data_IF_366995882794
#
_entry.id   IF_366995882794
#
_cell.length_a   1.000
_cell.length_b   1.000
_cell.length_c   1.000
_cell.angle_alpha   90.00
_cell.angle_beta   90.00
_cell.angle_gamma   90.00
#
_symmetry.space_group_name_H-M   'P 1'
#
loop_
_entity.id
_entity.type
_entity.pdbx_description
1 polymer ?
#
# COMPACT_ATOMS: atom_id res chain seq x y z
N UNK A 1 -3.01 4.93 -11.83
CA UNK A 1 -3.05 5.81 -10.73
C UNK A 1 -1.72 6.76 -10.21
N UNK A 2 -2.02 7.66 -9.92
CA UNK A 2 -1.13 8.71 -9.31
C UNK A 2 -0.68 8.05 -7.92
N UNK A 3 0.21 7.95 -7.47
CA UNK A 3 0.84 7.69 -6.33
C UNK A 3 1.69 8.55 -5.82
N UNK A 4 2.32 8.69 -4.34
CA UNK A 4 3.29 9.03 -3.94
C UNK A 4 4.74 9.21 -4.30
N UNK A 5 5.80 9.71 -4.67
CA UNK A 5 6.98 10.02 -5.26
C UNK A 5 8.12 9.60 -4.46
N UNK A 6 8.02 9.72 -3.16
CA UNK A 6 8.97 10.02 -2.07
C UNK A 6 9.66 7.87 -2.06
N UNK A 7 10.26 7.47 -2.30
CA UNK A 7 10.63 6.39 -1.74
C UNK A 7 12.12 5.88 -1.19
N UNK A 8 12.54 5.92 0.18
CA UNK A 8 13.65 5.95 0.69
C UNK A 8 14.14 4.39 0.09
N UNK A 9 15.49 4.52 -0.31
CA UNK A 9 16.37 3.50 -0.30
C UNK A 9 16.73 2.70 1.03
N UNK A 10 16.31 1.13 1.39
CA UNK A 10 16.22 0.67 2.15
C UNK A 10 17.88 0.08 2.06
N UNK A 11 18.28 -0.50 3.12
CA UNK A 11 19.77 -0.68 3.04
C UNK A 11 19.84 -2.44 2.07
N UNK A 12 20.90 -2.82 1.29
CA UNK A 12 21.26 -3.80 0.79
C UNK A 12 20.85 -5.02 1.72
N UNK A 13 19.89 -5.93 0.64
CA UNK A 13 18.86 -6.83 1.39
C UNK A 13 19.68 -8.40 0.77
N UNK A 14 20.42 -9.08 0.89
CA UNK A 14 20.39 -10.63 0.24
C UNK A 14 19.24 -11.44 0.01
N UNK A 15 19.81 -12.47 -1.15
CA UNK A 15 18.78 -12.88 -1.93
C UNK A 15 17.76 -13.31 -0.95
N UNK A 16 17.96 -14.49 0.03
CA UNK A 16 17.60 -15.13 0.77
C UNK A 16 16.67 -14.20 1.74
N UNK A 17 17.02 -13.15 2.15
CA UNK A 17 16.46 -12.14 3.19
C UNK A 17 15.17 -11.74 2.54
N UNK A 18 15.33 -11.55 1.03
CA UNK A 18 14.01 -11.03 0.11
C UNK A 18 13.33 -12.51 0.10
N UNK A 19 13.43 -13.61 0.09
CA UNK A 19 12.51 -14.64 -0.41
C UNK A 19 11.89 -15.16 0.89
N UNK A 20 12.67 -14.93 2.11
CA UNK A 20 12.02 -14.58 3.53
C UNK A 20 10.74 -13.89 3.85
N UNK A 21 11.31 -12.34 3.39
CA UNK A 21 10.68 -11.38 3.58
C UNK A 21 9.41 -11.43 2.50
N UNK A 22 9.06 -11.91 1.29
CA UNK A 22 8.07 -12.43 0.90
C UNK A 22 7.36 -13.22 1.10
N UNK A 23 7.60 -14.30 1.59
CA UNK A 23 6.91 -15.28 2.16
C UNK A 23 6.12 -14.87 3.94
N UNK A 24 6.85 -14.03 4.52
CA UNK A 24 5.98 -13.54 5.42
C UNK A 24 4.92 -12.18 4.91
N UNK A 25 5.44 -11.75 3.92
CA UNK A 25 4.50 -10.67 3.46
C UNK A 25 2.80 -11.22 2.83
N UNK A 26 3.23 -12.49 2.28
CA UNK A 26 2.26 -13.28 2.02
C UNK A 26 1.16 -13.58 2.82
N UNK A 27 1.73 -13.68 3.54
CA UNK A 27 1.02 -14.29 5.03
C UNK A 27 0.79 -12.84 5.97
N UNK A 28 1.38 -11.88 6.21
CA UNK A 28 0.51 -10.56 6.80
C UNK A 28 -0.43 -10.21 5.86
N UNK A 29 -0.18 -10.15 4.10
CA UNK A 29 -1.54 -9.81 3.32
C UNK A 29 -2.75 -11.02 3.40
N UNK A 30 -2.35 -11.88 3.47
CA UNK A 30 -3.88 -12.47 3.38
C UNK A 30 -4.41 -12.37 4.71
N UNK A 31 -3.92 -12.04 6.03
CA UNK A 31 -4.59 -11.68 7.04
C UNK A 31 -5.29 -10.70 6.99
N UNK A 32 -4.69 -9.78 6.38
CA UNK A 32 -4.54 -8.37 6.29
C UNK A 32 -6.44 -8.28 5.13
N UNK A 33 -6.13 -8.92 4.30
CA UNK A 33 -6.81 -8.92 3.16
C UNK A 33 -7.97 -9.39 3.73
N UNK A 34 -8.41 -10.59 4.86
CA UNK A 34 -9.17 -10.98 5.67
C UNK A 34 -9.81 -10.26 6.71
N UNK A 35 -8.78 -9.27 7.60
CA UNK A 35 -8.84 -8.44 8.23
C UNK A 35 -10.05 -6.97 7.69
N UNK A 36 -9.63 -6.69 6.02
CA UNK A 36 -10.46 -5.81 5.42
C UNK A 36 -11.71 -6.28 5.62
N UNK A 37 -11.73 -7.54 5.18
CA UNK A 37 -12.97 -8.18 4.35
C UNK A 37 -13.79 -7.53 3.52
N UNK A 38 -15.12 -7.52 3.90
CA UNK A 38 -16.01 -6.43 3.20
C UNK A 38 -15.78 -5.25 3.42
N UNK A 39 -15.42 -4.67 4.53
CA UNK A 39 -15.91 -3.41 4.66
C UNK A 39 -15.18 -2.54 3.84
N UNK A 40 -15.42 -1.14 4.06
CA UNK A 40 -14.74 0.44 3.58
C UNK A 40 -14.07 0.33 3.54
N UNK A 41 -13.34 0.67 5.30
CA UNK A 41 -12.40 1.05 5.47
C UNK A 41 -11.99 0.25 7.10
N UNK A 42 -10.88 0.21 7.27
CA UNK A 42 -10.29 -0.99 8.45
C UNK A 42 -10.83 -0.67 9.45
N UNK A 43 -11.79 -0.03 9.95
CA UNK A 43 -12.51 -0.13 11.25
C UNK A 43 -14.18 0.14 11.09
N UNK A 44 -14.67 -0.58 9.38
CA UNK A 44 -15.87 -0.39 8.87
C UNK A 44 -16.45 0.60 7.46
N UNK A 45 -17.53 1.25 8.27
CA UNK A 45 -17.78 2.28 7.05
C UNK A 45 -17.51 3.69 7.15
N UNK A 46 -16.94 4.10 8.61
CA UNK A 46 -16.25 5.30 8.11
C UNK A 46 -15.02 5.56 8.24
N UNK A 47 -13.96 6.41 7.93
CA UNK A 47 -13.17 6.56 7.81
C UNK A 47 -12.12 7.03 9.18
N UNK A 48 -10.90 6.27 9.18
CA UNK A 48 -10.30 7.00 10.62
C UNK A 48 -8.68 7.09 10.63
N UNK A 49 -8.42 7.62 12.02
CA UNK A 49 -6.57 7.97 10.87
C UNK A 49 -6.15 6.93 10.84
N UNK A 50 -6.36 5.27 11.15
CA UNK A 50 -5.48 4.32 10.81
C UNK A 50 -5.55 3.72 9.43
N UNK A 51 -6.11 4.20 9.05
CA UNK A 51 -6.81 4.31 7.38
C UNK A 51 -5.41 4.38 6.44
N UNK A 52 -5.15 6.16 6.72
CA UNK A 52 -4.33 6.72 6.35
C UNK A 52 -2.88 6.03 6.92
N UNK A 53 -2.44 5.58 7.86
CA UNK A 53 -1.49 4.57 8.55
C UNK A 53 -1.25 3.34 7.52
N UNK A 54 -2.37 2.89 7.16
CA UNK A 54 -2.24 1.25 6.18
C UNK A 54 -2.03 1.64 4.97
N UNK A 55 -2.47 2.86 4.97
CA UNK A 55 -2.67 3.18 3.38
C UNK A 55 -1.14 3.75 3.13
N UNK A 56 -0.59 4.21 3.82
CA UNK A 56 0.80 4.21 3.93
C UNK A 56 1.94 3.30 3.94
N UNK A 57 1.63 2.43 4.66
CA UNK A 57 2.36 0.93 4.71
C UNK A 57 1.95 0.30 3.21
N UNK A 58 0.91 0.41 3.22
CA UNK A 58 0.45 -0.34 1.61
C UNK A 58 1.42 0.24 0.25
N UNK A 59 1.47 1.46 0.05
CA UNK A 59 2.46 2.37 -0.20
C UNK A 59 3.89 2.27 -0.09
N UNK A 60 4.57 1.81 0.49
CA UNK A 60 5.76 1.25 1.23
C UNK A 60 5.94 0.41 0.86
N UNK A 61 4.86 -0.60 0.80
CA UNK A 61 5.65 -2.00 0.45
C UNK A 61 5.45 -2.10 -1.25
N UNK A 62 4.73 -1.59 -2.02
CA UNK A 62 4.19 -1.57 -3.56
C UNK A 62 6.12 -0.98 -3.80
N UNK A 63 6.31 0.20 -3.10
CA UNK A 63 7.80 0.79 -3.66
C UNK A 63 8.75 0.38 -2.97
N UNK A 64 8.77 -1.07 -2.68
CA UNK A 64 9.63 -1.39 -2.49
C UNK A 64 10.43 -2.72 -3.34
N UNK A 65 11.78 -2.39 -3.46
CA UNK A 65 12.46 -2.83 -4.56
C UNK A 65 12.33 -4.57 -4.84
N UNK A 66 12.49 -5.10 -3.08
CA UNK A 66 12.61 -6.66 -3.27
C UNK A 66 10.98 -7.02 -3.31
N UNK A 67 10.35 -6.71 -3.37
CA UNK A 67 8.66 -6.76 -3.26
C UNK A 67 8.10 -7.56 -4.68
N UNK A 68 7.72 -8.58 -4.67
CA UNK A 68 7.36 -9.18 -6.27
C UNK A 68 6.29 -8.72 -6.09
N UNK A 69 5.57 -7.88 -7.13
CA UNK A 69 4.05 -7.25 -7.20
C UNK A 69 3.11 -8.23 -7.51
N UNK A 70 3.25 -9.44 -8.04
CA UNK A 70 2.50 -10.19 -8.08
C UNK A 70 2.10 -10.76 -6.74
N UNK A 71 2.90 -10.76 -5.65
CA UNK A 71 2.77 -10.89 -4.21
C UNK A 71 1.19 -10.77 -3.34
N UNK A 72 1.34 -9.24 -3.84
CA UNK A 72 0.49 -8.16 -3.57
C UNK A 72 -0.89 -7.72 -4.08
N UNK A 73 -1.02 -8.00 -5.28
CA UNK A 73 -2.10 -7.81 -6.25
C UNK A 73 -2.90 -8.58 -6.38
N UNK A 74 -2.23 -9.73 -5.75
CA UNK A 74 -3.70 -11.38 -5.76
C UNK A 74 -4.64 -10.49 -4.78
N UNK A 75 -4.59 -9.93 -3.81
CA UNK A 75 -5.22 -9.71 -2.75
C UNK A 75 -6.52 -8.64 -2.84
N UNK A 76 -7.57 -8.75 -2.78
CA UNK A 76 -8.94 -8.24 -3.52
C UNK A 76 -9.26 -6.77 -2.68
N UNK A 77 -9.10 -7.28 -1.65
CA UNK A 77 -10.10 -6.06 -0.63
C UNK A 77 -9.09 -5.33 -0.56
N UNK A 78 -7.42 -6.03 0.06
CA UNK A 78 -6.70 -4.39 0.10
C UNK A 78 -6.58 -3.78 -0.99
N UNK A 79 -6.78 -4.28 -2.53
CA UNK A 79 -6.49 -3.39 -3.75
C UNK A 79 -8.10 -2.65 -3.76
N UNK A 80 -8.78 -2.84 -2.98
CA UNK A 80 -10.19 -2.39 -3.28
C UNK A 80 -10.06 -1.15 -2.01
N UNK A 81 -9.70 -1.23 -1.23
CA UNK A 81 -9.11 -0.28 0.01
C UNK A 81 -8.57 1.20 0.09
N UNK A 82 -7.26 0.43 -0.65
CA UNK A 82 -6.40 1.95 -1.50
C UNK A 82 -7.27 2.08 -2.61
N UNK A 83 -7.94 1.82 -3.65
CA UNK A 83 -8.69 2.49 -4.23
C UNK A 83 -9.54 3.41 -3.95
N UNK A 84 -10.46 3.17 -2.62
CA UNK A 84 -11.04 3.65 -2.11
C UNK A 84 -10.52 4.95 -1.10
N UNK A 85 -9.42 5.12 -0.57
CA UNK A 85 -8.50 5.64 0.25
C UNK A 85 -8.41 7.14 -1.31
N UNK A 86 -7.44 6.36 -2.38
CA UNK A 86 -6.84 7.29 -3.10
C UNK A 86 -8.16 8.10 -4.10
N UNK A 87 -9.65 7.42 -3.74
CA UNK A 87 -10.89 8.00 -4.43
C UNK A 87 -11.18 9.31 -3.93
N UNK A 88 -10.73 9.58 -2.54
CA UNK A 88 -11.20 10.41 -1.90
C UNK A 88 -10.79 12.08 -2.33
N UNK A 89 -12.00 12.98 -2.58
CA UNK A 89 -11.42 13.72 -3.09
C UNK A 89 -10.61 15.12 -2.92
N UNK A 90 -10.30 15.42 -1.49
CA UNK A 90 -9.27 15.87 -0.93
C UNK A 90 -7.47 14.81 -1.29
N UNK A 91 -7.95 13.70 -1.03
CA UNK A 91 -6.32 12.87 -1.65
C UNK A 91 -6.03 12.37 -3.16
N UNK A 92 -7.83 12.77 -4.18
CA UNK A 92 -7.15 12.39 -5.22
C UNK A 92 -6.33 13.35 -5.50
N UNK A 93 -7.03 15.10 -5.16
CA UNK A 93 -6.38 16.73 -5.49
C UNK A 93 -4.82 16.03 -5.31
N UNK A 94 -4.73 16.24 -3.83
CA UNK A 94 -3.12 16.06 -3.24
C UNK A 94 -2.37 15.22 -3.97
N UNK A 95 -2.88 14.16 -4.45
CA UNK A 95 -1.53 13.00 -5.62
C UNK A 95 -1.66 13.29 -7.06
N UNK A 96 -2.44 14.04 -7.40
CA UNK A 96 -2.42 14.89 -8.36
C UNK A 96 -1.56 16.22 -8.38
N UNK A 97 -1.37 17.06 -7.77
CA UNK A 97 -0.72 17.80 -7.23
C UNK A 97 0.47 17.26 -6.88
N UNK A 98 1.13 16.58 -6.30
CA UNK A 98 2.19 16.05 -5.85
C UNK A 98 3.07 15.40 -7.46
N UNK A 99 2.22 14.89 -7.98
CA UNK A 99 2.49 13.91 -9.29
C UNK A 99 2.57 15.07 -10.22
N UNK A 100 2.23 16.49 -10.79
CA UNK A 100 2.64 17.44 -11.50
C UNK A 100 3.57 18.20 -11.20
N UNK A 101 4.18 18.34 -9.96
CA UNK A 101 5.53 18.88 -9.48
C UNK A 101 6.84 18.02 -9.59
N UNK A 102 7.61 18.72 -10.79
CA UNK A 102 9.13 17.98 -11.18
C UNK A 102 9.70 17.30 -9.99
N UNK A 103 10.33 16.59 -10.14
CA UNK A 103 11.13 15.98 -8.90
C UNK A 103 12.17 16.63 -8.48
N UNK A 104 12.62 17.15 -7.49
CA UNK A 104 13.56 17.95 -6.71
C UNK A 104 15.21 17.11 -7.00
#
# INVERSE_FOLDING_TARGET
MARLKFRPKGPAVTDEEKAEFDKKLNVDFEQLDRFIGSNKFSTGENISYVDFWLYEYLHNIHGAEFVVKETVDKFANVKRFEKTIESLPQISAYLKDINSKPDF
#
